data_IF_042985848505
#
_entry.id   IF_042985848505
#
_cell.length_a   1.000
_cell.length_b   1.000
_cell.length_c   1.000
_cell.angle_alpha   90.00
_cell.angle_beta   90.00
_cell.angle_gamma   90.00
#
_symmetry.space_group_name_H-M   'P 1'
#
loop_
_entity.id
_entity.type
_entity.pdbx_description
1 polymer ?
#
# COMPACT_ATOMS: atom_id res chain seq x y z
N UNK A 1 -16.26 20.64 9.97
CA UNK A 1 -16.05 19.81 11.83
C UNK A 1 -17.50 18.82 10.65
N UNK A 2 -18.71 18.84 10.67
CA UNK A 2 -19.37 17.74 10.48
C UNK A 2 -18.94 17.23 9.16
N UNK A 3 -18.51 17.53 7.92
CA UNK A 3 -17.88 16.83 6.67
C UNK A 3 -16.84 15.76 7.59
N UNK A 4 -16.24 16.76 8.50
CA UNK A 4 -14.79 15.72 8.95
C UNK A 4 -15.36 14.43 9.53
N UNK A 5 -16.68 15.18 9.96
CA UNK A 5 -16.63 13.85 11.23
C UNK A 5 -17.49 12.51 10.21
N UNK A 6 -18.18 13.44 9.48
CA UNK A 6 -18.84 12.30 8.45
C UNK A 6 -17.99 11.16 7.15
N UNK A 7 -16.75 12.03 6.85
CA UNK A 7 -15.51 11.22 6.28
C UNK A 7 -14.95 10.25 7.41
N UNK A 8 -14.80 10.55 8.75
CA UNK A 8 -14.08 9.87 9.51
C UNK A 8 -14.80 8.40 9.61
N UNK A 9 -16.16 8.84 10.02
CA UNK A 9 -17.62 7.74 9.99
C UNK A 9 -17.64 7.19 8.65
N UNK A 10 -17.45 7.24 7.56
CA UNK A 10 -17.26 6.41 6.53
C UNK A 10 -15.93 5.48 5.93
N UNK A 11 -15.20 6.22 7.07
CA UNK A 11 -13.79 5.41 6.80
C UNK A 11 -13.99 4.04 7.65
N UNK A 12 -14.53 4.21 8.87
CA UNK A 12 -14.88 3.09 9.80
C UNK A 12 -15.70 1.87 9.35
N UNK A 13 -16.19 2.10 8.22
CA UNK A 13 -17.29 1.21 7.99
C UNK A 13 -16.66 0.14 6.37
N UNK A 14 -15.18 0.37 6.58
CA UNK A 14 -14.56 -0.41 5.91
C UNK A 14 -15.27 -1.25 4.29
N UNK A 15 -14.82 -0.43 3.17
CA UNK A 15 -15.10 -1.24 2.15
C UNK A 15 -13.81 -2.37 1.52
N UNK A 16 -14.89 -3.58 1.12
CA UNK A 16 -14.03 -4.56 0.57
C UNK A 16 -12.60 -4.16 -0.49
N UNK A 17 -11.69 -4.27 0.31
CA UNK A 17 -10.33 -4.05 0.13
C UNK A 17 -9.98 -4.63 -2.16
N UNK A 18 -9.93 -3.40 -2.88
CA UNK A 18 -9.76 -3.59 -4.40
C UNK A 18 -8.36 -4.36 -4.24
N UNK A 19 -8.91 -5.93 -5.00
CA UNK A 19 -7.84 -6.63 -5.16
C UNK A 19 -6.68 -6.32 -6.00
N UNK A 20 -6.61 -5.25 -6.65
CA UNK A 20 -5.33 -4.88 -7.55
C UNK A 20 -4.27 -4.32 -6.91
N UNK A 21 -4.06 -4.13 -6.09
CA UNK A 21 -3.31 -3.47 -4.86
C UNK A 21 -2.11 -4.31 -4.68
N UNK A 22 -0.72 -3.99 -4.89
CA UNK A 22 0.68 -4.88 -4.47
C UNK A 22 0.41 -6.33 -5.07
N UNK A 23 -0.16 -6.26 -6.34
CA UNK A 23 0.22 -8.12 -7.20
C UNK A 23 -0.77 -8.60 -6.73
N UNK A 24 -1.41 -8.31 -5.51
CA UNK A 24 -2.87 -8.98 -5.08
C UNK A 24 -2.21 -9.37 -3.53
N UNK A 25 -1.26 -8.83 -3.20
CA UNK A 25 -0.98 -8.84 -1.49
C UNK A 25 -2.08 -8.49 -0.63
N UNK A 26 -2.31 -9.02 0.39
CA UNK A 26 -2.99 -8.61 1.54
C UNK A 26 -2.43 -8.25 2.63
N UNK A 27 -2.64 -7.27 3.26
CA UNK A 27 -1.81 -7.08 4.76
C UNK A 27 -2.11 -8.07 5.67
N UNK A 28 -1.47 -8.72 6.76
CA UNK A 28 -1.71 -9.43 7.89
C UNK A 28 -0.92 -9.07 9.14
N UNK A 29 -1.14 -10.22 10.11
CA UNK A 29 -1.00 -10.49 11.22
C UNK A 29 0.13 -11.95 11.53
N UNK A 30 0.79 -12.44 10.33
CA UNK A 30 1.28 -13.57 10.36
C UNK A 30 2.02 -13.21 9.70
N UNK A 31 3.42 -14.28 9.42
CA UNK A 31 4.69 -14.97 8.10
C UNK A 31 4.19 -16.05 8.73
N UNK A 32 4.56 -16.52 7.11
CA UNK A 32 4.84 -18.09 6.56
C UNK A 32 5.51 -17.83 6.36
N UNK A 33 6.60 -19.37 7.08
CA UNK A 33 8.36 -19.62 7.03
C UNK A 33 7.76 -21.22 6.36
N UNK A 34 8.77 -21.56 4.83
CA UNK A 34 9.04 -22.97 4.90
C UNK A 34 10.11 -23.08 6.05
N UNK A 35 10.31 -24.39 6.13
CA UNK A 35 10.84 -25.02 7.54
C UNK A 35 12.03 -26.28 7.01
N UNK A 36 11.13 -26.86 6.23
CA UNK A 36 11.62 -28.39 5.58
C UNK A 36 10.92 -29.01 4.08
N UNK A 37 11.52 -29.58 3.44
CA UNK A 37 11.17 -30.38 2.51
C UNK A 37 11.64 -31.92 2.89
N UNK A 38 10.36 -32.85 3.18
CA UNK A 38 10.95 -34.28 3.54
C UNK A 38 9.99 -34.85 2.57
N UNK A 39 10.68 -36.28 1.95
CA UNK A 39 12.24 -36.48 2.62
C UNK A 39 13.21 -34.90 1.45
N UNK A 40 14.58 -35.13 1.84
CA UNK A 40 14.53 -33.68 0.84
C UNK A 40 14.55 -33.99 -0.82
N UNK A 41 14.75 -32.83 -2.20
CA UNK A 41 14.28 -33.36 -3.22
C UNK A 41 15.74 -32.41 -3.78
N UNK A 42 16.28 -33.75 -4.22
CA UNK A 42 17.85 -32.63 -4.99
C UNK A 42 16.66 -31.90 -6.38
N UNK A 43 17.76 -30.38 -6.46
CA UNK A 43 17.59 -29.74 -7.42
C UNK A 43 16.32 -29.00 -6.87
N UNK A 44 15.28 -29.02 -6.03
CA UNK A 44 14.19 -28.59 -5.62
C UNK A 44 14.38 -27.20 -4.39
N UNK A 45 14.31 -26.19 -4.58
CA UNK A 45 13.84 -25.36 -3.73
C UNK A 45 12.59 -24.60 -3.72
N UNK A 46 12.17 -24.26 -1.69
CA UNK A 46 10.81 -24.06 -1.95
C UNK A 46 10.88 -22.96 -0.99
N UNK A 47 10.25 -22.04 -1.16
CA UNK A 47 10.55 -20.66 -0.14
C UNK A 47 8.97 -19.79 0.42
N UNK A 48 8.84 -19.60 1.22
CA UNK A 48 7.94 -18.41 1.20
C UNK A 48 8.61 -17.21 0.35
N UNK A 49 7.71 -16.72 -0.25
CA UNK A 49 7.96 -15.08 -0.96
C UNK A 49 6.90 -14.38 -0.23
N UNK A 50 6.85 -12.63 -0.39
CA UNK A 50 6.12 -11.87 -0.81
C UNK A 50 5.19 -11.77 1.31
N UNK A 51 5.94 -11.32 1.74
CA UNK A 51 5.65 -11.68 3.15
C UNK A 51 5.08 -12.34 3.91
N UNK A 52 5.22 -14.11 2.93
CA UNK A 52 4.54 -15.09 3.85
C UNK A 52 3.33 -15.52 3.19
N UNK A 53 2.83 -14.87 2.36
CA UNK A 53 1.60 -14.60 1.78
C UNK A 53 1.31 -15.80 0.81
N UNK A 54 2.66 -16.48 -0.06
CA UNK A 54 2.67 -17.27 -1.50
C UNK A 54 3.48 -17.95 -1.22
N UNK A 55 4.28 -19.46 -1.89
CA UNK A 55 4.67 -20.57 -1.71
C UNK A 55 5.57 -20.18 -3.13
N UNK A 56 6.68 -20.21 -3.30
CA UNK A 56 7.73 -20.68 -4.28
C UNK A 56 8.35 -21.46 -4.22
N UNK A 57 8.14 -22.46 -5.57
CA UNK A 57 8.55 -24.08 -5.38
C UNK A 57 8.98 -23.53 -7.09
N UNK A 58 10.34 -24.34 -7.04
CA UNK A 58 11.41 -23.80 -8.31
C UNK A 58 11.86 -25.55 -8.44
N UNK A 59 11.54 -25.83 -9.70
CA UNK A 59 11.80 -27.33 -9.80
C UNK A 59 13.00 -27.15 -10.77
N UNK A 60 14.64 -27.12 -10.54
CA UNK A 60 15.53 -27.82 -11.06
C UNK A 60 16.59 -29.26 -11.20
N UNK A 61 15.14 -29.77 -10.82
CA UNK A 61 15.09 -31.40 -10.85
C UNK A 61 15.16 -32.04 -12.36
N UNK A 62 14.90 -33.48 -12.39
CA UNK A 62 14.93 -34.20 -13.75
C UNK A 62 13.48 -34.04 -14.42
N UNK A 63 12.78 -33.94 -13.11
CA UNK A 63 11.49 -35.37 -13.24
C UNK A 63 10.38 -33.83 -12.48
N UNK A 64 8.76 -33.73 -13.29
CA UNK A 64 7.83 -32.65 -13.17
C UNK A 64 7.26 -33.11 -11.86
N UNK A 65 7.17 -32.47 -10.71
CA UNK A 65 6.25 -32.41 -9.40
C UNK A 65 5.27 -31.68 -9.22
N UNK A 66 4.29 -32.27 -8.35
CA UNK A 66 3.24 -32.34 -8.28
C UNK A 66 2.79 -31.42 -6.91
N UNK A 67 2.40 -29.97 -6.87
CA UNK A 67 2.32 -29.64 -5.16
C UNK A 67 1.06 -28.75 -5.21
N UNK A 68 0.06 -28.75 -4.56
CA UNK A 68 -1.97 -28.23 -4.20
C UNK A 68 -1.92 -28.50 -5.59
N UNK A 69 -2.06 -29.64 -6.16
CA UNK A 69 -3.09 -30.26 -7.29
C UNK A 69 -1.97 -29.45 -8.38
N UNK A 70 -1.14 -28.52 -8.67
CA UNK A 70 -0.45 -28.42 -9.69
C UNK A 70 0.54 -28.92 -10.12
N UNK A 71 1.21 -29.49 -11.51
CA UNK A 71 2.45 -29.80 -12.21
C UNK A 71 3.37 -28.35 -11.85
N UNK A 72 4.43 -29.08 -11.65
CA UNK A 72 5.44 -27.98 -11.73
C UNK A 72 6.56 -28.68 -12.69
N UNK A 73 6.81 -28.50 -13.66
CA UNK A 73 8.09 -28.60 -14.80
C UNK A 73 9.81 -28.24 -14.23
N UNK A 74 10.28 -29.69 -14.89
CA UNK A 74 11.86 -29.03 -14.93
C UNK A 74 11.99 -27.83 -15.35
N UNK A 75 12.86 -26.66 -14.91
CA UNK A 75 13.03 -25.89 -14.92
C UNK A 75 12.33 -24.62 -14.70
N UNK A 76 10.86 -24.99 -14.47
CA UNK A 76 9.49 -23.80 -14.24
C UNK A 76 9.65 -23.53 -12.66
N UNK A 77 9.54 -22.22 -12.37
CA UNK A 77 8.92 -21.45 -11.16
C UNK A 77 7.51 -21.59 -10.87
N UNK A 78 6.76 -21.92 -10.25
CA UNK A 78 5.41 -22.06 -9.56
C UNK A 78 5.08 -21.10 -8.34
N UNK A 79 4.38 -20.51 -8.45
CA UNK A 79 4.12 -19.36 -7.60
C UNK A 79 2.39 -19.36 -7.53
N UNK A 80 2.51 -19.98 -6.11
CA UNK A 80 0.52 -19.98 -5.41
C UNK A 80 0.68 -20.13 -4.17
N UNK A 81 -0.82 -19.37 -4.01
CA UNK A 81 -1.45 -19.23 -2.17
C UNK A 81 -1.68 -20.55 -2.07
N UNK A 82 -1.89 -20.68 -0.88
CA UNK A 82 -2.47 -22.10 -0.09
C UNK A 82 -3.17 -21.48 1.29
N UNK A 83 -4.36 -22.10 1.53
CA UNK A 83 -4.77 -21.57 2.76
C UNK A 83 -4.48 -22.09 3.85
N UNK A 84 -3.45 -23.41 3.66
CA UNK A 84 -3.16 -24.14 4.62
C UNK A 84 -2.10 -23.65 5.48
N UNK A 85 -1.02 -22.54 4.48
CA UNK A 85 0.26 -21.94 5.14
C UNK A 85 -0.36 -21.04 6.48
N UNK A 86 -1.48 -20.74 6.44
CA UNK A 86 -2.12 -20.23 7.66
C UNK A 86 -2.18 -20.34 9.11
N UNK A 87 -2.23 -21.85 8.87
CA UNK A 87 -1.81 -22.83 10.29
C UNK A 87 -0.45 -22.36 10.93
N UNK A 88 -0.59 -22.89 12.68
CA UNK A 88 0.59 -22.44 13.13
C UNK A 88 1.96 -23.35 12.55
N UNK A 89 1.40 -25.05 12.22
CA UNK A 89 2.20 -25.78 11.64
C UNK A 89 1.53 -25.70 10.52
N UNK A 90 1.99 -26.07 9.67
CA UNK A 90 1.35 -26.67 7.96
C UNK A 90 2.10 -27.54 7.49
N UNK A 91 1.88 -28.33 6.49
CA UNK A 91 1.89 -29.25 5.49
C UNK A 91 1.34 -29.37 4.13
N UNK A 92 2.26 -29.25 2.81
CA UNK A 92 1.97 -29.52 1.57
C UNK A 92 2.23 -30.55 0.85
N UNK A 93 1.48 -31.80 0.43
CA UNK A 93 2.25 -32.80 -0.20
C UNK A 93 2.96 -32.32 -1.37
N UNK A 94 3.86 -32.49 -2.02
CA UNK A 94 4.58 -32.23 -3.10
C UNK A 94 5.66 -33.98 -3.77
N UNK A 95 4.70 -34.30 -4.55
CA UNK A 95 5.32 -35.61 -5.35
C UNK A 95 5.22 -36.86 -3.80
N UNK A 96 6.45 -37.45 -3.82
CA UNK A 96 6.51 -38.17 -2.78
C UNK A 96 7.37 -37.88 -1.36
N UNK A 97 7.13 -36.47 -1.23
CA UNK A 97 8.12 -35.21 -0.10
C UNK A 97 6.83 -34.67 0.22
N UNK A 98 6.94 -33.49 1.63
CA UNK A 98 6.29 -32.85 2.35
C UNK A 98 6.72 -31.50 2.47
N UNK A 99 6.41 -30.32 2.37
CA UNK A 99 6.54 -29.25 2.02
C UNK A 99 6.17 -28.87 3.74
N UNK A 100 7.39 -28.69 5.02
CA UNK A 100 6.37 -28.29 6.23
C UNK A 100 7.05 -26.57 6.49
N UNK A 101 6.15 -26.02 7.49
CA UNK A 101 6.60 -24.82 7.58
C UNK A 101 6.03 -24.54 8.80
N UNK A 102 6.12 -23.44 9.37
CA UNK A 102 5.47 -22.74 10.29
C UNK A 102 5.03 -21.03 10.10
N UNK A 103 4.32 -20.71 11.20
CA UNK A 103 3.79 -19.36 10.85
C UNK A 103 3.62 -18.86 12.51
N UNK A 104 4.65 -17.31 12.09
CA UNK A 104 4.54 -16.53 13.40
C UNK A 104 3.89 -15.36 13.21
N UNK A 105 3.36 -15.62 14.34
CA UNK A 105 1.76 -14.45 14.61
C UNK A 105 2.80 -12.79 15.06
N UNK A 106 2.14 -11.90 14.96
CA UNK A 106 2.68 -10.65 15.54
C UNK A 106 1.26 -9.84 16.10
N UNK A 107 1.31 -9.20 16.90
CA UNK A 107 0.84 -8.19 17.73
C UNK A 107 0.25 -7.20 16.74
N UNK A 108 -1.03 -6.73 16.61
CA UNK A 108 -1.23 -5.80 15.53
C UNK A 108 -0.61 -4.22 15.88
N UNK A 109 -0.37 -3.31 15.37
CA UNK A 109 -0.05 -1.61 15.60
C UNK A 109 -1.07 -1.44 16.12
N UNK A 110 -0.92 -0.44 17.29
CA UNK A 110 -1.87 0.76 17.56
C UNK A 110 -2.74 1.69 16.74
N UNK A 111 -3.91 0.95 15.77
CA UNK A 111 -4.55 1.30 14.72
C UNK A 111 -5.00 2.99 15.55
N UNK A 112 -5.50 3.33 16.72
CA UNK A 112 -5.77 4.17 16.99
C UNK A 112 -5.02 5.57 17.13
N UNK A 113 -3.53 5.21 16.97
CA UNK A 113 -2.16 6.07 17.87
C UNK A 113 -2.09 6.72 15.73
N UNK A 114 -2.27 5.95 14.60
CA UNK A 114 -2.00 6.19 13.79
C UNK A 114 -3.08 7.24 12.75
N UNK A 115 -4.16 6.76 13.47
CA UNK A 115 -5.15 7.14 12.98
C UNK A 115 -5.39 8.73 13.61
N UNK A 116 -5.15 9.24 14.95
CA UNK A 116 -4.98 10.59 15.53
C UNK A 116 -3.50 11.25 14.72
N UNK A 117 -2.77 10.64 13.87
CA UNK A 117 -1.65 11.13 13.16
C UNK A 117 -1.98 11.68 11.81
N UNK A 118 -3.18 10.61 11.43
CA UNK A 118 -3.36 11.16 10.38
C UNK A 118 -4.58 12.54 10.23
N UNK A 119 -5.62 12.84 11.54
CA UNK A 119 -5.80 13.61 12.09
C UNK A 119 -5.24 14.87 12.36
N UNK A 120 -4.11 14.82 12.59
CA UNK A 120 -3.05 16.42 13.28
C UNK A 120 -2.51 16.37 12.10
N UNK A 121 -2.24 16.14 11.16
CA UNK A 121 -1.73 16.25 9.81
C UNK A 121 -2.91 16.81 8.65
N UNK A 122 -3.97 16.40 9.02
CA UNK A 122 -5.29 16.83 8.28
C UNK A 122 -5.67 18.15 8.83
N UNK A 123 -5.25 18.49 10.40
CA UNK A 123 -5.54 19.89 10.91
C UNK A 123 -5.09 21.07 10.53
N UNK A 124 -3.98 20.64 9.57
CA UNK A 124 -2.49 21.57 9.22
C UNK A 124 -3.27 22.03 7.77
N UNK A 125 -4.08 21.70 7.48
CA UNK A 125 -5.35 22.41 6.54
C UNK A 125 -5.40 23.88 6.59
N UNK A 126 -5.90 24.08 8.15
CA UNK A 126 -6.30 25.04 8.40
C UNK A 126 -5.23 26.54 8.55
N UNK A 127 -3.91 25.41 8.35
CA UNK A 127 -2.41 26.62 8.66
C UNK A 127 -2.31 26.90 6.65
N UNK A 128 -2.68 25.71 6.07
CA UNK A 128 -2.12 25.59 4.79
C UNK A 128 -2.77 26.97 4.14
N UNK A 129 -4.07 27.01 3.84
CA UNK A 129 -5.13 28.25 3.30
C UNK A 129 -3.92 29.22 3.35
N UNK A 130 -3.47 29.23 4.48
CA UNK A 130 -2.96 31.04 4.28
C UNK A 130 -1.69 31.19 3.70
N UNK A 131 -1.43 30.57 2.79
CA UNK A 131 -0.52 31.30 1.48
C UNK A 131 -0.67 29.86 0.24
N UNK A 132 -0.54 30.54 -0.74
CA UNK A 132 -0.10 29.88 -2.35
C UNK A 132 1.31 28.77 -2.15
N UNK A 133 2.27 29.23 -1.55
CA UNK A 133 3.26 28.66 -1.59
C UNK A 133 3.43 27.10 -0.62
N UNK A 134 2.41 27.64 0.88
CA UNK A 134 2.37 26.32 1.81
C UNK A 134 1.28 25.37 1.06
N UNK A 135 0.53 25.37 0.32
CA UNK A 135 -0.51 24.64 -0.14
C UNK A 135 0.19 23.79 -1.59
N UNK A 136 1.42 24.78 -2.21
CA UNK A 136 2.43 23.89 -3.38
C UNK A 136 3.36 23.17 -3.05
N UNK A 137 3.80 23.19 -1.82
CA UNK A 137 5.01 22.74 -0.40
C UNK A 137 3.83 21.41 -0.41
N UNK A 138 3.16 21.49 0.35
CA UNK A 138 2.19 20.41 1.01
C UNK A 138 1.98 19.49 -0.39
N UNK A 139 1.36 20.58 -1.62
CA UNK A 139 1.22 19.31 -2.55
C UNK A 139 1.99 18.22 -2.83
N UNK A 140 3.34 19.06 -2.99
CA UNK A 140 4.55 18.04 -3.21
C UNK A 140 4.85 16.87 -2.69
N UNK A 141 4.92 17.05 -1.32
CA UNK A 141 5.23 16.45 0.14
C UNK A 141 4.00 15.52 -0.11
N UNK A 142 2.51 15.25 -0.14
CA UNK A 142 1.88 14.34 0.15
C UNK A 142 1.54 13.78 -1.42
N UNK A 143 1.84 14.31 -2.36
CA UNK A 143 2.34 13.97 -3.92
C UNK A 143 3.75 12.87 -3.30
N UNK A 144 4.22 13.27 -3.01
CA UNK A 144 5.94 12.48 -3.06
C UNK A 144 5.78 11.11 -2.20
N UNK A 145 4.74 11.48 -1.01
CA UNK A 145 4.19 10.21 -0.10
C UNK A 145 3.82 9.04 -0.97
N UNK A 146 2.95 9.67 -1.41
CA UNK A 146 1.95 8.86 -2.44
C UNK A 146 2.69 8.10 -3.38
N UNK A 147 3.79 8.79 -3.82
CA UNK A 147 4.92 8.05 -5.00
C UNK A 147 5.95 7.09 -4.46
N UNK A 148 6.05 7.10 -2.91
CA UNK A 148 6.90 6.25 -2.16
C UNK A 148 5.90 5.27 -2.21
N UNK A 149 5.21 5.53 -1.27
CA UNK A 149 4.01 4.34 -1.08
C UNK A 149 4.03 3.57 -2.09
N UNK A 150 3.56 3.62 -3.35
CA UNK A 150 3.37 2.96 -4.50
C UNK A 150 4.90 2.43 -4.85
N UNK A 151 5.73 2.79 -5.16
CA UNK A 151 6.64 2.27 -5.31
C UNK A 151 7.45 1.17 -4.39
N UNK A 152 6.89 1.39 -2.79
CA UNK A 152 7.48 0.28 -1.75
C UNK A 152 6.67 -0.72 -1.74
N UNK A 153 5.13 -0.54 -2.13
CA UNK A 153 3.98 -1.62 -2.84
C UNK A 153 4.65 -2.77 -4.07
N UNK A 154 4.98 -1.68 -4.71
CA UNK A 154 5.49 -2.26 -6.05
C UNK A 154 6.80 -3.36 -5.93
N UNK A 155 7.84 -2.71 -5.33
CA UNK A 155 8.96 -3.31 -5.25
C UNK A 155 8.61 -4.73 -4.02
N UNK A 156 8.15 -4.70 -2.97
CA UNK A 156 7.76 -5.86 -2.54
C UNK A 156 7.52 -7.34 -3.49
N UNK A 157 6.84 -7.18 -4.11
CA UNK A 157 6.47 -7.74 -4.81
C UNK A 157 6.99 -8.78 -5.85
N UNK A 158 7.55 -10.40 -5.60
CA UNK A 158 8.39 -11.09 -5.85
C UNK A 158 7.88 -11.78 -7.64
N UNK A 159 8.29 -11.50 -8.91
CA UNK A 159 8.03 -11.86 -9.86
C UNK A 159 6.75 -11.50 -10.55
N UNK A 160 6.62 -10.72 -10.77
CA UNK A 160 5.94 -9.75 -11.46
C UNK A 160 6.52 -8.59 -12.80
N UNK A 161 6.25 -7.89 -13.34
CA UNK A 161 7.41 -7.09 -14.11
C UNK A 161 6.74 -5.68 -13.34
N UNK A 162 7.36 -5.44 -13.00
CA UNK A 162 7.59 -3.93 -12.25
C UNK A 162 6.64 -2.15 -12.49
N UNK A 163 7.01 -2.61 -13.91
CA UNK A 163 6.12 -1.39 -14.71
C UNK A 163 4.51 -1.26 -14.43
N UNK A 164 3.61 -2.79 -14.66
CA UNK A 164 2.43 -3.00 -14.63
C UNK A 164 1.99 -3.31 -13.35
N UNK A 165 2.72 -3.75 -12.24
CA UNK A 165 2.60 -3.10 -10.95
C UNK A 165 2.75 -2.09 -10.41
N UNK A 166 3.76 -1.42 -10.91
CA UNK A 166 3.78 0.07 -10.33
C UNK A 166 2.86 1.23 -11.23
N UNK A 167 2.03 0.78 -12.27
CA UNK A 167 0.95 1.45 -12.99
C UNK A 167 -0.30 1.31 -11.83
N UNK A 168 -0.41 -0.40 -11.62
CA UNK A 168 -2.12 -0.85 -10.57
C UNK A 168 -1.74 -0.16 -9.48
N UNK A 169 -0.89 -0.01 -8.95
CA UNK A 169 -0.23 0.55 -7.44
C UNK A 169 -0.40 2.17 -7.15
N UNK A 170 -0.17 2.79 -8.37
CA UNK A 170 -0.08 3.84 -8.74
C UNK A 170 -1.60 4.38 -8.60
N UNK A 171 -3.00 3.82 -9.32
CA UNK A 171 -3.90 4.13 -9.42
C UNK A 171 -4.47 5.65 -10.00
N UNK A 172 -5.04 6.40 -9.16
CA UNK A 172 -4.94 7.67 -9.27
C UNK A 172 -4.07 8.68 -9.10
N UNK A 173 -3.21 8.03 -8.32
CA UNK A 173 -1.72 8.88 -8.35
C UNK A 173 -1.35 9.24 -9.49
N UNK A 174 -1.41 8.10 -10.28
CA UNK A 174 -1.01 8.96 -12.52
C UNK A 174 -1.22 10.26 -12.44
N UNK A 175 -2.56 10.64 -12.27
CA UNK A 175 -2.88 11.88 -12.43
C UNK A 175 -2.83 12.57 -11.84
N UNK A 176 -2.66 12.81 -10.49
CA UNK A 176 -2.51 13.35 -9.15
C UNK A 176 -0.74 14.11 -9.59
N UNK A 177 -0.13 12.81 -9.70
CA UNK A 177 1.26 13.39 -9.83
C UNK A 177 1.72 14.34 -10.99
N UNK A 178 1.40 14.69 -12.05
CA UNK A 178 1.41 15.56 -13.23
C UNK A 178 0.89 16.89 -12.26
N UNK A 179 -0.81 16.88 -11.81
CA UNK A 179 -1.13 17.83 -11.24
C UNK A 179 -0.05 18.53 -10.40
N UNK A 180 0.23 17.75 -9.48
CA UNK A 180 1.30 18.68 -8.30
C UNK A 180 2.55 19.32 -9.18
N UNK A 181 2.89 18.99 -10.13
CA UNK A 181 3.61 19.54 -10.68
C UNK A 181 3.30 20.76 -11.42
N UNK A 182 2.20 21.19 -11.72
CA UNK A 182 1.11 21.98 -12.62
C UNK A 182 1.38 22.94 -11.20
N UNK A 183 0.90 22.24 -9.46
CA UNK A 183 0.36 23.30 -8.64
C UNK A 183 1.52 24.01 -8.76
N UNK A 184 2.93 23.49 -9.01
CA UNK A 184 4.14 24.17 -8.25
C UNK A 184 4.02 25.25 -9.34
N UNK A 185 4.25 25.06 -10.31
CA UNK A 185 4.49 25.80 -11.37
C UNK A 185 3.71 27.02 -11.31
N UNK A 186 2.13 26.69 -10.97
CA UNK A 186 1.37 27.79 -10.92
C UNK A 186 1.40 28.87 -9.55
N UNK A 187 1.97 28.14 -8.87
CA UNK A 187 2.51 28.66 -7.55
C UNK A 187 3.65 29.56 -7.30
N UNK A 188 5.02 28.80 -8.57
CA UNK A 188 5.58 30.30 -9.02
C UNK A 188 5.53 31.30 -9.34
N UNK A 189 4.05 31.21 -10.55
CA UNK A 189 3.35 31.83 -11.18
C UNK A 189 2.96 33.16 -10.72
N UNK A 190 2.17 32.73 -9.30
CA UNK A 190 1.49 33.23 -8.47
C UNK A 190 -0.03 32.92 -8.71
N UNK A 191 -0.37 32.04 -9.16
CA UNK A 191 -2.34 32.24 -10.12
C UNK A 191 -2.36 31.62 -8.73
N UNK A 192 -3.79 31.92 -8.81
CA UNK A 192 -5.02 31.31 -7.98
C UNK A 192 -5.28 30.25 -8.29
N UNK A 193 -5.19 29.55 -9.13
CA UNK A 193 -5.38 28.02 -10.20
C UNK A 193 -4.58 26.88 -9.02
N UNK A 194 -3.54 27.71 -8.15
CA UNK A 194 -2.39 27.04 -7.21
C UNK A 194 -3.64 26.17 -6.25
N UNK A 195 -4.84 27.13 -5.90
CA UNK A 195 -5.56 26.67 -4.68
C UNK A 195 -6.44 25.27 -4.58
N UNK A 196 -6.82 25.67 -6.20
CA UNK A 196 -7.83 24.44 -6.85
C UNK A 196 -7.34 23.42 -7.22
N UNK A 197 -5.90 23.80 -7.81
CA UNK A 197 -5.17 22.45 -8.32
C UNK A 197 -5.00 21.52 -6.96
N UNK A 198 -4.32 22.32 -6.14
CA UNK A 198 -3.86 21.54 -4.80
C UNK A 198 -5.27 21.17 -3.59
N UNK A 199 -6.09 21.81 -3.95
CA UNK A 199 -7.68 21.36 -2.93
C UNK A 199 -7.99 19.97 -4.34
N UNK A 200 -8.54 20.06 -5.46
CA UNK A 200 -8.17 18.51 -6.54
C UNK A 200 -7.52 17.38 -6.13
N UNK A 201 -6.28 17.72 -6.24
CA UNK A 201 -5.14 16.94 -5.94
C UNK A 201 -5.57 15.93 -4.04
N UNK A 202 -5.41 17.05 -3.25
CA UNK A 202 -5.88 16.44 -2.01
C UNK A 202 -6.96 15.66 -1.58
N UNK A 203 -7.70 15.86 -2.76
CA UNK A 203 -9.11 15.51 -2.27
C UNK A 203 -8.93 13.56 -3.18
N UNK A 204 -8.35 13.75 -4.04
CA UNK A 204 -8.15 12.20 -4.83
C UNK A 204 -7.30 11.29 -4.22
N UNK A 205 -6.50 12.17 -4.03
CA UNK A 205 -4.88 11.51 -3.22
C UNK A 205 -6.22 10.51 -2.04
N UNK A 206 -6.61 11.68 -1.02
CA UNK A 206 -7.62 11.11 -0.01
C UNK A 206 -8.55 9.92 -0.52
N UNK A 207 -9.22 9.99 -1.65
CA UNK A 207 -10.05 8.66 -2.06
C UNK A 207 -9.26 7.38 -2.39
N UNK A 208 -7.86 8.09 -2.91
CA UNK A 208 -7.31 7.27 -3.55
C UNK A 208 -6.79 5.97 -2.32
N UNK A 209 -6.42 6.61 -1.60
CA UNK A 209 -5.94 6.24 -0.63
C UNK A 209 -6.64 5.45 1.18
N UNK A 210 -7.88 5.41 0.42
CA UNK A 210 -8.82 4.84 1.49
C UNK A 210 -8.78 3.40 1.60
N UNK A 211 -8.30 2.53 0.58
CA UNK A 211 -8.09 1.19 0.41
C UNK A 211 -6.98 0.76 1.88
N UNK A 212 -5.57 1.80 1.38
CA UNK A 212 -4.21 1.74 2.76
C UNK A 212 -4.91 1.70 3.73
N UNK A 213 -6.01 2.35 3.84
CA UNK A 213 -6.37 2.25 5.62
C UNK A 213 -6.02 0.91 6.59
N UNK A 214 -5.93 -0.19 5.71
CA UNK A 214 -5.66 -1.28 6.41
C UNK A 214 -4.21 -1.39 6.75
N UNK A 215 -3.53 -0.74 6.64
CA UNK A 215 -1.80 -0.21 7.27
C UNK A 215 -1.68 -0.03 8.40
N UNK A 216 -2.95 0.21 8.71
CA UNK A 216 -2.69 0.70 10.17
C UNK A 216 -3.09 -0.29 11.37
N UNK A 217 -4.04 -1.17 10.77
CA UNK A 217 -4.23 -2.63 11.23
C UNK A 217 -3.31 -3.74 11.45
N UNK A 218 -2.49 -4.22 10.85
CA UNK A 218 -1.94 -5.21 10.06
C UNK A 218 -0.26 -4.71 10.51
N UNK A 219 0.25 -5.91 11.50
CA UNK A 219 1.48 -5.60 11.40
C UNK A 219 2.56 -6.34 10.56
N UNK A 220 1.80 -6.85 9.25
CA UNK A 220 3.13 -6.90 8.04
C UNK A 220 1.99 -6.72 7.01
N UNK A 221 2.59 -5.65 6.08
CA UNK A 221 2.14 -5.00 4.95
C UNK A 221 2.84 -5.62 3.86
N UNK A 222 2.44 -4.88 2.68
CA UNK A 222 3.12 -5.58 1.26
C UNK A 222 3.67 -4.11 1.27
N UNK A 223 5.05 -3.99 1.25
CA UNK A 223 5.80 -2.92 1.55
C UNK A 223 7.53 -3.64 1.74
N UNK A 224 8.07 -3.07 0.69
CA UNK A 224 9.74 -3.14 0.83
C UNK A 224 10.52 -2.50 1.95
N UNK A 225 10.14 -1.81 2.69
CA UNK A 225 10.35 -1.11 4.21
C UNK A 225 10.08 -1.85 4.83
N UNK A 226 10.15 -0.64 6.23
CA UNK A 226 9.56 -1.12 7.24
C UNK A 226 7.79 -0.46 7.28
N UNK A 227 7.37 -1.65 7.96
CA UNK A 227 5.61 -1.21 8.17
C UNK A 227 5.53 0.08 8.76
N UNK A 228 5.67 0.67 9.36
CA UNK A 228 6.18 2.02 10.39
C UNK A 228 6.01 3.41 9.09
N UNK A 229 7.25 2.82 8.44
CA UNK A 229 7.57 3.68 7.28
C UNK A 229 6.35 4.07 6.32
N UNK A 230 5.55 2.84 5.85
CA UNK A 230 4.38 2.58 5.17
C UNK A 230 3.24 2.89 5.80
N UNK A 231 3.03 3.37 7.47
CA UNK A 231 1.57 3.60 7.95
C UNK A 231 2.16 4.99 7.87
N UNK A 232 3.60 6.10 7.58
CA UNK A 232 3.62 7.30 7.57
C UNK A 232 3.33 7.69 6.78
N UNK A 233 3.65 6.91 5.57
CA UNK A 233 3.78 7.65 3.88
C UNK A 233 1.90 7.54 3.65
N UNK A 234 0.97 6.36 4.13
CA UNK A 234 -0.18 6.24 4.22
C UNK A 234 -1.26 7.70 4.77
N UNK A 235 -0.87 7.77 6.63
CA UNK A 235 -0.81 8.72 6.92
C UNK A 235 -1.07 10.43 6.46
N UNK A 236 0.53 10.57 5.60
CA UNK A 236 0.91 11.52 5.53
C UNK A 236 -0.19 11.85 4.04
N UNK A 237 -0.62 10.86 3.33
CA UNK A 237 -1.44 10.87 2.03
C UNK A 237 -3.29 11.10 1.86
N UNK A 238 -3.18 10.36 3.48
CA UNK A 238 -4.92 10.68 3.31
C UNK A 238 -5.08 11.98 4.57
N UNK A 239 -4.23 12.35 5.68
CA UNK A 239 -4.35 13.35 6.42
C UNK A 239 -3.84 14.46 5.51
N UNK A 240 -2.90 14.48 4.83
CA UNK A 240 -2.10 15.39 4.33
C UNK A 240 -2.95 16.28 2.73
N UNK A 241 -3.87 15.00 1.95
CA UNK A 241 -4.68 15.19 1.03
C UNK A 241 -5.86 15.69 1.41
N UNK A 242 -6.22 15.38 3.10
CA UNK A 242 -7.32 16.19 3.32
C UNK A 242 -7.30 17.26 3.87
N UNK A 243 -5.89 18.17 4.27
CA UNK A 243 -4.95 18.95 4.41
C UNK A 243 -5.33 20.35 3.35
N UNK A 244 -4.91 19.30 2.34
CA UNK A 244 -5.06 20.31 0.77
C UNK A 244 -6.10 20.80 0.58
N UNK A 245 -6.83 19.84 0.78
CA UNK A 245 -8.36 20.22 0.13
C UNK A 245 -9.31 20.87 0.91
N UNK A 246 -9.08 21.14 2.43
CA UNK A 246 -9.50 22.21 3.32
C UNK A 246 -8.36 23.55 3.12
N UNK A 247 -7.38 23.41 3.06
CA UNK A 247 -7.13 24.37 3.09
C UNK A 247 -7.02 25.28 1.54
N UNK A 248 -6.94 24.75 0.29
CA UNK A 248 -7.29 25.07 -0.87
C UNK A 248 -8.55 25.61 -1.04
N UNK A 249 -9.69 25.13 -0.82
CA UNK A 249 -11.10 25.67 -0.49
C UNK A 249 -10.85 26.99 0.34
N UNK A 250 -10.43 26.85 1.54
CA UNK A 250 -10.80 27.97 2.31
C UNK A 250 -9.59 29.29 1.66
N UNK A 251 -8.72 28.97 1.08
CA UNK A 251 -8.17 30.25 0.34
C UNK A 251 -9.05 30.99 -0.46
N UNK A 252 -9.59 29.99 -1.47
CA UNK A 252 -10.63 30.22 -2.85
C UNK A 252 -11.80 31.33 -2.11
N UNK A 253 -12.67 30.56 -0.94
CA UNK A 253 -13.62 31.68 -0.23
C UNK A 253 -12.95 32.55 0.31
N UNK A 254 -11.92 32.65 0.61
CA UNK A 254 -11.46 34.41 1.19
C UNK A 254 -11.36 35.33 0.34
N UNK A 255 -10.40 34.36 -1.26
CA UNK A 255 -10.35 35.64 -2.72
C UNK A 255 -11.72 35.80 -2.89
N UNK A 256 -12.84 35.04 -3.07
CA UNK A 256 -14.35 35.29 -3.26
C UNK A 256 -14.58 36.29 -2.90
N UNK A 257 -14.03 36.66 -1.56
CA UNK A 257 -15.21 37.17 -0.10
C UNK A 257 -14.21 38.89 -0.49
N UNK A 258 -12.81 38.89 -1.04
CA UNK A 258 -12.76 40.20 -0.94
C UNK A 258 -13.01 41.05 -2.18
#
# INVERSE_FOLDING_TARGET
MRVLLLVLGLLLVGTPVAHAHAGGLTPQNHLSAVTSVDPPLSGVQVRMINHGTQLEVRNDGSAPLVIAGRTVRPGETARFRDDRTTADTWQIPLGESVVRGTTTRYDAPNALMWLLITVAVAALGVFLGRGLAWLAVATVLVTAANVAHALGSTMVVTGGSFLPLFVGASGVGLVCWPLAVLCAGAAVARKPATAFVAATVGAMLVVASIPDFDSFRFAQLPFAGSADLDRALVAITLGGGLALAVGGFSWMRRETAA
#
